data_IF_642794004314
#
_entry.id   IF_642794004314
#
_cell.length_a   1.000
_cell.length_b   1.000
_cell.length_c   1.000
_cell.angle_alpha   90.00
_cell.angle_beta   90.00
_cell.angle_gamma   90.00
#
_symmetry.space_group_name_H-M   'P 1'
#
loop_
_entity.id
_entity.type
_entity.pdbx_description
1 polymer ?
2 non-polymer ?
3 water ?
#
# COMPACT_ATOMS: atom_id res chain seq x y z
N UNK A 4 -14.83 -11.30 -7.31
CA UNK A 4 -13.98 -10.08 -7.66
C UNK A 4 -13.59 -9.23 -6.42
N UNK A 5 -12.54 -8.39 -6.53
CA UNK A 5 -11.98 -7.68 -5.36
C UNK A 5 -12.45 -6.27 -4.93
N UNK A 6 -11.76 -5.72 -3.92
CA UNK A 6 -11.98 -4.33 -3.45
C UNK A 6 -11.29 -3.21 -4.26
N UNK A 7 -12.05 -2.12 -4.44
CA UNK A 7 -11.71 -0.99 -5.29
C UNK A 7 -11.74 0.40 -4.54
N UNK A 8 -12.08 1.49 -5.24
CA UNK A 8 -12.13 2.80 -4.62
C UNK A 8 -10.82 3.29 -4.00
N UNK A 9 -10.91 4.23 -3.06
CA UNK A 9 -9.75 4.75 -2.43
C UNK A 9 -9.02 3.68 -1.61
N UNK A 10 -9.78 2.82 -0.94
CA UNK A 10 -9.27 1.77 -0.03
C UNK A 10 -8.34 0.79 -0.81
N UNK A 11 -8.85 0.35 -1.99
CA UNK A 11 -8.10 -0.31 -3.06
C UNK A 11 -6.72 0.31 -3.36
N UNK A 12 -6.69 1.64 -3.51
CA UNK A 12 -5.51 2.34 -3.89
C UNK A 12 -4.58 2.38 -2.69
N UNK A 13 -5.18 2.62 -1.56
CA UNK A 13 -4.43 2.75 -0.33
C UNK A 13 -3.87 1.38 0.10
N UNK A 14 -4.61 0.29 -0.14
CA UNK A 14 -4.06 -1.05 0.11
C UNK A 14 -2.84 -1.43 -0.83
N UNK A 15 -3.03 -1.34 -2.15
CA UNK A 15 -1.97 -1.62 -3.15
C UNK A 15 -0.72 -0.82 -2.84
N UNK A 16 -0.91 0.46 -2.51
CA UNK A 16 0.17 1.40 -2.32
C UNK A 16 0.95 0.96 -1.15
N UNK A 17 0.24 0.60 -0.08
CA UNK A 17 0.88 0.25 1.18
C UNK A 17 1.63 -1.06 1.06
N UNK A 18 0.98 -2.04 0.41
CA UNK A 18 1.58 -3.31 0.14
C UNK A 18 2.84 -3.23 -0.70
N UNK A 19 2.82 -2.41 -1.75
CA UNK A 19 4.01 -2.22 -2.60
C UNK A 19 5.17 -1.74 -1.76
N UNK A 20 4.90 -0.73 -0.96
CA UNK A 20 5.89 -0.17 -0.10
C UNK A 20 6.42 -1.15 0.85
N UNK A 21 5.52 -1.90 1.51
CA UNK A 21 5.98 -2.80 2.55
C UNK A 21 6.88 -3.84 1.87
N UNK A 22 6.45 -4.31 0.70
CA UNK A 22 7.38 -5.13 -0.07
C UNK A 22 8.74 -4.48 -0.47
N UNK A 23 8.75 -3.21 -0.95
CA UNK A 23 9.99 -2.50 -1.24
C UNK A 23 10.90 -2.48 -0.04
N UNK A 24 10.31 -2.27 1.13
CA UNK A 24 11.08 -2.17 2.35
C UNK A 24 11.73 -3.52 2.75
N UNK A 25 11.00 -4.63 2.57
CA UNK A 25 11.57 -5.94 2.85
C UNK A 25 10.85 -7.01 2.05
N UNK A 26 11.54 -7.64 1.06
CA UNK A 26 10.89 -8.71 0.26
C UNK A 26 10.35 -9.79 1.23
N UNK A 27 9.16 -10.38 0.94
CA UNK A 27 8.53 -11.28 1.87
C UNK A 27 7.35 -12.01 1.30
N UNK A 28 6.78 -12.89 2.12
CA UNK A 28 5.60 -13.68 1.67
C UNK A 28 4.28 -13.08 2.20
N UNK A 29 3.16 -13.39 1.54
CA UNK A 29 1.84 -13.18 2.02
C UNK A 29 1.62 -13.16 3.53
N UNK A 30 1.97 -14.24 4.24
CA UNK A 30 1.69 -14.33 5.68
C UNK A 30 2.36 -13.26 6.54
N UNK A 31 3.66 -13.07 6.35
CA UNK A 31 4.39 -12.07 7.12
C UNK A 31 3.88 -10.65 6.73
N UNK A 32 3.53 -10.44 5.44
CA UNK A 32 3.10 -9.12 5.00
C UNK A 32 1.89 -8.68 5.77
N UNK A 33 1.01 -9.64 6.07
CA UNK A 33 -0.22 -9.42 6.79
C UNK A 33 0.04 -8.83 8.14
N UNK A 34 1.08 -9.32 8.81
CA UNK A 34 1.42 -8.85 10.14
C UNK A 34 1.84 -7.42 10.14
N UNK A 35 2.67 -7.07 9.16
CA UNK A 35 3.15 -5.70 9.01
C UNK A 35 2.04 -4.79 8.51
N UNK A 36 1.09 -5.37 7.80
CA UNK A 36 -0.07 -4.63 7.36
C UNK A 36 -1.08 -4.38 8.46
N UNK A 37 -1.04 -5.18 9.53
CA UNK A 37 -2.03 -5.13 10.58
C UNK A 37 -1.70 -3.94 11.45
N UNK A 38 -0.45 -3.97 11.96
CA UNK A 38 0.23 -2.85 12.69
C UNK A 38 0.33 -1.54 11.88
N UNK A 39 0.01 -1.63 10.59
CA UNK A 39 -0.30 -0.46 9.76
C UNK A 39 -1.66 0.18 10.19
N UNK A 40 -2.76 -0.57 10.03
CA UNK A 40 -4.07 -0.14 10.47
C UNK A 40 -4.55 1.13 9.77
N UNK A 41 -4.98 2.13 10.58
CA UNK A 41 -5.67 3.37 10.08
C UNK A 41 -5.71 4.67 10.93
N UNK A 42 -5.07 5.71 10.41
CA UNK A 42 -5.38 7.04 10.86
C UNK A 42 -6.39 7.72 9.91
N UNK A 43 -7.09 6.91 9.09
CA UNK A 43 -7.91 7.28 7.90
C UNK A 43 -9.35 6.83 8.07
N UNK A 44 -10.31 7.77 8.24
CA UNK A 44 -11.73 7.40 8.48
C UNK A 44 -12.33 6.43 7.45
N UNK A 45 -12.90 5.33 7.95
CA UNK A 45 -13.67 4.43 7.13
C UNK A 45 -12.94 3.29 6.45
N UNK A 46 -11.60 3.24 6.50
CA UNK A 46 -10.91 2.26 5.67
C UNK A 46 -10.69 0.85 6.25
N UNK A 47 -10.15 0.78 7.47
CA UNK A 47 -9.97 -0.52 8.15
C UNK A 47 -8.64 -1.08 7.69
N UNK A 48 -8.68 -2.08 6.80
CA UNK A 48 -9.46 -3.29 7.02
C UNK A 48 -8.38 -4.22 7.65
N UNK A 49 -7.52 -4.91 6.84
CA UNK A 49 -7.12 -4.49 5.48
C UNK A 49 -7.54 -5.53 4.35
N UNK A 50 -6.73 -6.62 4.20
CA UNK A 50 -7.42 -7.90 3.64
C UNK A 50 -7.00 -8.05 2.20
N UNK A 51 -7.50 -9.11 1.52
CA UNK A 51 -6.71 -9.92 0.53
C UNK A 51 -5.33 -9.44 0.03
N UNK A 52 -4.36 -9.50 0.95
CA UNK A 52 -2.93 -9.40 0.68
C UNK A 52 -2.57 -10.29 -0.50
N UNK A 53 -2.71 -11.62 -0.37
CA UNK A 53 -2.46 -12.52 -1.52
C UNK A 53 -2.94 -12.06 -2.90
N UNK A 54 -4.14 -11.51 -2.99
CA UNK A 54 -4.66 -11.24 -4.32
C UNK A 54 -4.12 -9.88 -4.91
N UNK A 55 -3.79 -8.93 -4.04
CA UNK A 55 -3.19 -7.71 -4.55
C UNK A 55 -1.69 -7.91 -4.82
N UNK A 56 -1.03 -8.76 -4.01
CA UNK A 56 0.24 -9.34 -4.43
C UNK A 56 0.18 -10.02 -5.83
N UNK A 57 -0.69 -10.99 -6.06
CA UNK A 57 -0.75 -11.56 -7.41
C UNK A 57 -0.96 -10.50 -8.53
N UNK A 58 -1.83 -9.53 -8.20
CA UNK A 58 -2.14 -8.37 -9.06
C UNK A 58 -0.91 -7.46 -9.35
N UNK A 59 -0.09 -7.21 -8.36
CA UNK A 59 1.01 -6.30 -8.52
C UNK A 59 2.11 -7.04 -9.30
N UNK A 60 2.23 -8.36 -9.01
CA UNK A 60 3.02 -9.32 -9.81
C UNK A 60 2.65 -9.44 -11.25
N UNK A 61 1.39 -9.76 -11.55
CA UNK A 61 0.94 -9.73 -12.90
C UNK A 61 1.28 -8.43 -13.66
N UNK A 62 1.28 -7.30 -12.94
CA UNK A 62 1.41 -5.99 -13.59
C UNK A 62 2.87 -5.64 -13.75
N UNK A 63 3.74 -6.43 -13.10
CA UNK A 63 5.21 -6.37 -13.29
C UNK A 63 5.87 -5.44 -12.28
N UNK A 64 5.13 -5.13 -11.20
CA UNK A 64 5.66 -4.21 -10.18
C UNK A 64 6.39 -4.98 -9.11
N UNK A 65 6.22 -6.29 -9.18
CA UNK A 65 6.81 -7.19 -8.20
C UNK A 65 7.27 -8.41 -8.97
N UNK A 66 8.41 -8.96 -8.54
CA UNK A 66 8.82 -10.32 -9.02
C UNK A 66 8.73 -11.33 -7.86
N UNK A 67 8.90 -12.61 -8.16
CA UNK A 67 8.63 -13.66 -7.17
C UNK A 67 9.74 -14.74 -7.19
N UNK A 68 10.10 -15.30 -6.06
CA UNK A 68 10.97 -16.45 -6.05
C UNK A 68 10.61 -17.27 -4.82
N UNK A 69 10.45 -18.59 -4.95
CA UNK A 69 10.19 -19.47 -3.78
C UNK A 69 11.37 -19.64 -2.86
N UNK A 70 11.22 -19.39 -1.55
CA UNK A 70 12.14 -19.83 -0.53
C UNK A 70 11.76 -21.30 -0.18
N UNK A 71 12.59 -22.25 -0.60
CA UNK A 71 12.34 -23.70 -0.45
C UNK A 71 13.08 -24.17 0.83
N UNK A 72 13.78 -23.28 1.56
CA UNK A 72 14.58 -23.74 2.74
C UNK A 72 13.70 -23.97 3.94
N UNK A 73 12.48 -23.47 3.84
CA UNK A 73 11.54 -23.64 4.95
C UNK A 73 10.44 -24.57 4.51
N UNK A 74 9.61 -24.94 5.47
CA UNK A 74 8.56 -25.86 5.26
C UNK A 74 7.31 -25.42 6.01
N UNK A 75 6.22 -25.12 5.27
CA UNK A 75 6.19 -25.31 3.87
C UNK A 75 6.97 -24.14 3.18
N UNK A 76 7.28 -24.30 1.85
CA UNK A 76 7.99 -23.25 1.06
C UNK A 76 7.11 -22.00 1.01
N UNK A 77 7.75 -20.83 0.98
CA UNK A 77 7.09 -19.52 0.94
C UNK A 77 7.56 -18.75 -0.30
N UNK A 78 6.61 -18.22 -1.07
CA UNK A 78 6.85 -17.45 -2.27
C UNK A 78 7.21 -16.02 -1.89
N UNK A 79 8.47 -15.61 -2.12
CA UNK A 79 8.99 -14.23 -1.77
C UNK A 79 8.76 -13.19 -2.88
N UNK A 80 8.06 -12.12 -2.53
CA UNK A 80 7.78 -10.98 -3.44
C UNK A 80 8.85 -9.94 -3.29
N UNK A 81 9.23 -9.32 -4.41
CA UNK A 81 10.34 -8.34 -4.45
C UNK A 81 9.96 -7.23 -5.44
N UNK A 82 10.22 -5.99 -5.09
CA UNK A 82 9.88 -4.87 -6.06
C UNK A 82 10.80 -4.90 -7.33
N UNK A 83 10.21 -4.67 -8.51
CA UNK A 83 10.93 -4.49 -9.71
C UNK A 83 11.15 -2.95 -9.99
N UNK A 84 12.10 -2.55 -10.95
CA UNK A 84 12.30 -1.11 -11.30
C UNK A 84 11.01 -0.47 -11.85
N UNK A 85 10.19 -1.23 -12.51
CA UNK A 85 8.84 -0.71 -12.83
C UNK A 85 7.93 -0.33 -11.62
N UNK A 86 8.08 -1.11 -10.54
CA UNK A 86 7.30 -1.07 -9.38
C UNK A 86 7.75 0.13 -8.65
N UNK A 87 9.04 0.39 -8.69
CA UNK A 87 9.54 1.63 -8.14
C UNK A 87 9.04 2.90 -8.87
N UNK A 88 8.89 2.82 -10.17
CA UNK A 88 8.28 3.93 -10.98
C UNK A 88 6.80 4.13 -10.65
N UNK A 89 6.09 3.05 -10.39
CA UNK A 89 4.67 3.11 -9.99
C UNK A 89 4.60 3.74 -8.63
N UNK A 90 5.58 3.40 -7.81
CA UNK A 90 5.70 4.03 -6.50
C UNK A 90 5.94 5.53 -6.46
N UNK A 91 6.82 6.04 -7.33
CA UNK A 91 7.00 7.48 -7.49
C UNK A 91 5.66 8.15 -7.92
N UNK A 92 4.89 7.53 -8.78
CA UNK A 92 3.56 8.03 -9.09
C UNK A 92 2.64 8.09 -7.85
N UNK A 93 2.74 7.15 -6.92
CA UNK A 93 1.94 7.13 -5.68
C UNK A 93 2.44 8.23 -4.78
N UNK A 94 3.76 8.39 -4.78
CA UNK A 94 4.39 9.36 -3.95
C UNK A 94 3.88 10.75 -4.42
N UNK A 95 3.88 11.03 -5.70
CA UNK A 95 3.50 12.35 -6.12
C UNK A 95 2.04 12.61 -5.72
N UNK A 96 1.19 11.59 -5.85
CA UNK A 96 -0.22 11.73 -5.44
C UNK A 96 -0.46 11.91 -3.94
N UNK A 97 0.39 11.31 -3.11
CA UNK A 97 0.36 11.53 -1.67
C UNK A 97 0.65 13.00 -1.38
N UNK A 98 1.61 13.59 -2.10
CA UNK A 98 1.91 15.04 -2.02
C UNK A 98 0.72 15.92 -2.47
N UNK A 99 0.02 15.48 -3.51
CA UNK A 99 -1.26 16.08 -3.94
C UNK A 99 -2.27 16.04 -2.78
N UNK A 100 -2.41 14.87 -2.19
CA UNK A 100 -3.44 14.63 -1.18
C UNK A 100 -3.11 15.47 -0.01
N UNK A 101 -1.85 15.50 0.38
CA UNK A 101 -1.46 16.22 1.56
C UNK A 101 -1.70 17.72 1.40
N UNK A 102 -1.48 18.25 0.20
CA UNK A 102 -1.68 19.68 -0.09
C UNK A 102 -3.16 19.96 -0.03
N UNK A 103 -3.95 19.06 -0.55
CA UNK A 103 -5.40 19.29 -0.48
C UNK A 103 -5.94 19.31 0.99
N UNK A 104 -5.41 18.43 1.85
CA UNK A 104 -5.81 18.33 3.25
C UNK A 104 -5.45 19.64 3.94
N UNK A 105 -4.28 20.19 3.60
CA UNK A 105 -3.85 21.42 4.25
C UNK A 105 -4.64 22.60 3.79
N UNK A 106 -5.20 22.58 2.58
CA UNK A 106 -6.06 23.72 2.17
C UNK A 106 -7.37 23.65 2.96
N UNK A 107 -7.92 22.47 3.19
CA UNK A 107 -9.08 22.29 4.07
C UNK A 107 -8.81 22.66 5.50
N UNK A 108 -7.72 22.16 6.07
CA UNK A 108 -7.33 22.48 7.44
C UNK A 108 -7.41 23.96 7.67
N UNK A 109 -6.95 24.77 6.71
CA UNK A 109 -6.87 26.23 6.91
C UNK A 109 -8.25 26.81 6.75
N UNK A 110 -8.99 26.24 5.83
CA UNK A 110 -10.30 26.80 5.55
C UNK A 110 -11.15 26.64 6.77
N UNK A 111 -10.95 25.52 7.45
CA UNK A 111 -11.72 25.16 8.63
C UNK A 111 -11.36 26.02 9.81
N UNK A 112 -10.06 26.29 9.96
CA UNK A 112 -9.56 27.10 11.07
C UNK A 112 -10.13 28.49 10.89
N UNK A 113 -10.19 28.98 9.66
CA UNK A 113 -10.80 30.30 9.43
C UNK A 113 -12.24 30.40 9.88
N UNK A 114 -13.07 29.37 9.65
CA UNK A 114 -14.46 29.43 10.10
C UNK A 114 -14.64 29.14 11.55
N UNK A 115 -13.65 28.51 12.18
CA UNK A 115 -13.63 28.31 13.63
C UNK A 115 -13.16 29.57 14.41
N UNK A 116 -12.22 30.33 13.85
CA UNK A 116 -11.84 31.64 14.35
C UNK A 116 -13.11 32.49 14.35
N UNK A 117 -13.77 32.59 13.18
CA UNK A 117 -14.99 33.42 13.00
C UNK A 117 -15.95 33.31 14.17
X LIG B 1 10.60 -15.60 -10.71
#
# INVERSE_FOLDING_TARGET
MRHRGGRGFRGWWLASTILLLVAEKPSHGYELAERLAEFGIEIPGIGHMGNIYRVLADLEESGFLSTEWDTTVSPPRKIYRITPQGKLYLREILRSLEDMKRRIETLEERIKRVLQEE
CA CA
#
